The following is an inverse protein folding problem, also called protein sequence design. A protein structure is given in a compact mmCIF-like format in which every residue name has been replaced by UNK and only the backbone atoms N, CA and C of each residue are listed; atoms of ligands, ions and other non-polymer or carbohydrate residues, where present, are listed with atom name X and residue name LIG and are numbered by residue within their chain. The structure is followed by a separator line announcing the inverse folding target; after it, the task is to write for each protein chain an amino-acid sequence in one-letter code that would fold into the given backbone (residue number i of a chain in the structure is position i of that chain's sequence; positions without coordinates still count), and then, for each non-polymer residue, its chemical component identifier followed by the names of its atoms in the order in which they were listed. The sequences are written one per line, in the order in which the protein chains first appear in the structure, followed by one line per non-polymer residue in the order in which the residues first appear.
data_IF_526803259001
#
_entry.id   IF_526803259001
#
_cell.length_a   1.000
_cell.length_b   1.000
_cell.length_c   1.000
_cell.angle_alpha   90.00
_cell.angle_beta   90.00
_cell.angle_gamma   90.00
#
_symmetry.space_group_name_H-M   'P 1'
#
loop_
_entity.id
_entity.type
_entity.pdbx_description
1 polymer ?
#
# COMPACT_ATOMS: atom_id res chain seq x y z
N UNK A 1 -4.30 16.59 6.83
CA UNK A 1 -3.73 15.46 6.68
C UNK A 1 -2.57 15.57 5.37
N UNK A 2 -2.87 15.86 4.56
CA UNK A 2 -1.67 15.84 3.00
C UNK A 2 -1.27 16.95 2.98
N UNK A 3 -1.56 18.46 3.58
CA UNK A 3 -0.84 19.30 3.79
C UNK A 3 0.10 19.40 4.63
N UNK A 4 -0.41 19.11 5.96
CA UNK A 4 0.59 18.70 7.30
C UNK A 4 1.77 17.88 7.11
N UNK A 5 1.40 16.73 6.36
CA UNK A 5 2.26 15.51 5.71
C UNK A 5 2.96 16.18 4.88
N UNK A 6 2.89 16.94 4.15
CA UNK A 6 4.06 17.73 3.43
C UNK A 6 4.49 18.52 4.23
N UNK A 7 4.53 19.67 5.31
CA UNK A 7 4.65 20.18 6.15
C UNK A 7 5.90 19.78 6.78
N UNK A 8 5.90 18.38 7.90
CA UNK A 8 6.01 17.66 8.83
C UNK A 8 7.08 16.19 8.30
N UNK A 9 6.87 15.99 6.98
CA UNK A 9 7.84 14.81 6.05
C UNK A 9 7.30 13.66 6.61
N UNK A 10 5.72 13.44 6.95
CA UNK A 10 4.97 12.64 7.09
C UNK A 10 4.51 11.12 5.77
N UNK A 11 4.39 10.13 5.60
CA UNK A 11 3.71 9.47 4.83
C UNK A 11 2.55 9.48 4.88
N UNK A 12 1.54 9.71 3.36
CA UNK A 12 0.53 9.49 3.32
C UNK A 12 0.00 8.12 2.09
N UNK A 13 -0.73 7.54 2.75
CA UNK A 13 -0.99 6.67 1.61
C UNK A 13 -1.88 6.22 1.51
N UNK A 14 -2.66 6.74 0.17
CA UNK A 14 -4.53 6.67 -0.13
C UNK A 14 -4.35 5.74 -0.73
N UNK A 15 -5.34 4.68 -0.15
CA UNK A 15 -5.71 3.07 -0.86
C UNK A 15 -7.24 3.38 -1.50
N UNK A 16 -7.11 2.96 -2.64
CA UNK A 16 -8.55 2.57 -3.46
C UNK A 16 -8.95 3.46 -4.27
N UNK A 17 -7.67 4.38 -4.90
CA UNK A 17 -7.97 5.68 -5.37
C UNK A 17 -9.57 6.06 -6.08
N UNK A 18 -9.38 4.60 -6.94
CA UNK A 18 -10.74 4.43 -8.28
C UNK A 18 -11.73 4.43 -7.79
N UNK A 19 -12.13 4.15 -6.62
CA UNK A 19 -13.64 4.37 -6.18
C UNK A 19 -13.89 6.01 -5.40
N UNK A 20 -13.05 6.82 -5.76
CA UNK A 20 -12.93 8.09 -4.76
C UNK A 20 -13.28 9.14 -6.22
N UNK A 21 -14.16 8.43 -7.12
CA UNK A 21 -14.51 9.65 -8.29
C UNK A 21 -13.99 11.09 -8.07
N UNK A 22 -15.25 11.81 -7.06
CA UNK A 22 -15.56 13.04 -6.89
C UNK A 22 -13.87 13.54 -6.36
N UNK A 23 -13.66 12.78 -5.79
CA UNK A 23 -11.97 13.69 -4.94
C UNK A 23 -11.16 13.98 -5.93
N UNK A 24 -10.51 13.02 -6.86
CA UNK A 24 -9.30 12.95 -8.01
C UNK A 24 -9.32 14.24 -8.41
N UNK A 25 -10.74 15.30 -8.46
CA UNK A 25 -10.26 16.68 -9.05
C UNK A 25 -9.19 17.41 -8.27
N UNK A 26 -9.63 17.47 -6.92
CA UNK A 26 -9.07 17.63 -5.27
C UNK A 26 -7.49 17.10 -5.21
N UNK A 27 -6.98 15.89 -5.59
CA UNK A 27 -6.16 15.27 -5.82
C UNK A 27 -5.40 15.81 -6.43
N UNK A 28 -5.94 16.06 -8.07
CA UNK A 28 -4.84 16.42 -9.23
C UNK A 28 -4.72 17.68 -9.01
N UNK A 29 -5.32 18.91 -8.16
CA UNK A 29 -5.17 20.27 -7.58
C UNK A 29 -3.89 20.10 -6.98
N UNK A 30 -4.31 19.71 -5.65
CA UNK A 30 -3.02 19.52 -4.57
C UNK A 30 -1.61 18.89 -5.04
N UNK A 31 -1.78 17.83 -6.21
CA UNK A 31 -0.43 17.27 -6.81
C UNK A 31 0.11 18.16 -7.54
N UNK A 32 -0.43 19.33 -8.43
CA UNK A 32 -0.62 20.33 -9.17
C UNK A 32 0.11 21.32 -8.96
N UNK A 33 -0.26 21.81 -7.48
CA UNK A 33 0.31 23.17 -6.96
C UNK A 33 1.74 23.16 -6.68
N UNK A 34 2.09 23.95 -7.56
CA UNK A 34 3.62 24.01 -7.21
C UNK A 34 4.06 24.89 -6.04
N UNK A 35 3.47 25.31 -5.19
CA UNK A 35 3.77 26.07 -3.97
C UNK A 35 3.76 25.04 -3.21
N UNK A 36 2.88 24.14 -3.15
CA UNK A 36 3.19 23.04 -1.99
C UNK A 36 4.35 21.75 -2.43
N UNK A 37 5.00 21.70 -3.67
CA UNK A 37 6.02 21.19 -4.43
C UNK A 37 7.25 22.03 -3.84
N UNK A 38 6.84 22.80 -4.18
CA UNK A 38 8.62 23.61 -3.40
C UNK A 38 8.81 23.74 -2.38
N UNK A 39 8.08 24.38 -1.15
CA UNK A 39 8.05 23.73 -0.36
C UNK A 39 7.75 22.63 0.73
N UNK A 40 7.69 21.54 -0.12
CA UNK A 40 7.59 20.15 0.50
C UNK A 40 8.82 19.63 1.64
N UNK A 41 8.40 18.67 2.74
CA UNK A 41 9.56 18.68 3.46
C UNK A 41 10.14 17.33 2.59
N UNK A 42 11.50 16.93 2.69
CA UNK A 42 12.11 16.58 1.84
C UNK A 42 11.84 14.47 2.25
N UNK A 43 11.45 14.37 3.28
CA UNK A 43 11.04 13.07 3.70
C UNK A 43 9.25 12.99 3.51
N UNK A 44 8.87 13.90 2.93
CA UNK A 44 7.28 13.58 2.54
C UNK A 44 7.19 12.55 1.28
N UNK A 45 6.35 11.60 1.69
CA UNK A 45 6.05 10.85 0.31
C UNK A 45 4.55 10.36 0.33
N UNK A 46 3.48 10.84 -0.63
CA UNK A 46 2.40 10.69 -1.16
C UNK A 46 2.20 9.29 -2.08
N UNK A 47 1.71 7.88 -1.24
CA UNK A 47 1.74 7.04 -2.17
C UNK A 47 -0.01 6.59 -2.35
N UNK A 48 -0.26 6.36 -3.84
CA UNK A 48 -1.63 5.75 -4.24
C UNK A 48 -1.86 4.67 -5.02
N UNK A 49 -2.53 3.99 -4.22
CA UNK A 49 -3.18 2.33 -4.75
C UNK A 49 -4.27 2.69 -5.22
N UNK A 50 -4.53 1.65 -6.52
CA UNK A 50 -5.46 2.28 -7.55
C UNK A 50 -5.52 0.50 -8.71
N UNK A 51 -6.38 0.45 -9.26
CA UNK A 51 -6.84 -0.17 -9.91
C UNK A 51 -6.62 0.73 -11.56
N UNK A 52 -6.23 0.23 -12.23
CA UNK A 52 -6.12 1.09 -13.61
C UNK A 52 -8.02 1.57 -13.90
N UNK A 53 -8.34 2.72 -13.82
CA UNK A 53 -9.12 3.80 -13.85
C UNK A 53 -9.22 4.93 -14.87
N UNK A 54 -9.98 4.92 -15.49
CA UNK A 54 -10.08 6.51 -16.81
C UNK A 54 -10.51 7.74 -15.79
N UNK A 55 -10.79 7.40 -14.55
CA UNK A 55 -11.34 8.45 -13.71
C UNK A 55 -9.74 9.16 -12.87
N UNK A 56 -8.86 7.88 -12.72
CA UNK A 56 -7.62 8.79 -12.01
C UNK A 56 -6.98 9.49 -13.19
N UNK A 57 -6.79 11.09 -12.64
CA UNK A 57 -6.25 12.06 -13.27
C UNK A 57 -5.04 11.57 -13.90
N UNK A 58 -4.84 12.08 -14.90
CA UNK A 58 -3.59 11.52 -16.30
C UNK A 58 -2.35 12.76 -15.90
N UNK A 59 -2.55 13.85 -15.37
CA UNK A 59 -1.54 14.97 -15.12
C UNK A 59 -0.93 13.92 -14.04
N UNK A 60 -1.14 13.63 -12.79
CA UNK A 60 -1.13 12.93 -11.10
C UNK A 60 -0.29 11.42 -12.11
N UNK A 61 -0.85 10.90 -12.75
CA UNK A 61 0.03 9.96 -13.67
C UNK A 61 1.20 10.39 -13.81
N UNK A 62 0.94 11.43 -15.08
CA UNK A 62 2.40 11.54 -15.75
C UNK A 62 3.93 11.73 -15.05
N UNK A 63 3.19 12.75 -13.81
CA UNK A 63 4.14 13.37 -12.67
C UNK A 63 4.75 12.25 -11.80
N UNK A 64 3.70 11.08 -11.40
CA UNK A 64 4.31 10.08 -10.41
C UNK A 64 5.31 8.71 -10.96
N UNK A 65 5.65 8.64 -10.31
CA UNK A 65 6.30 6.86 -10.31
C UNK A 65 5.53 6.00 -10.01
N UNK A 66 5.21 5.20 -11.25
CA UNK A 66 4.07 3.85 -11.17
C UNK A 66 5.06 2.74 -11.12
N UNK A 67 4.50 2.18 -10.35
CA UNK A 67 4.71 0.17 -9.93
C UNK A 67 3.24 -0.09 -10.27
N UNK A 68 3.81 -1.45 -10.60
CA UNK A 68 2.39 -2.11 -10.73
C UNK A 68 2.66 -3.65 -10.36
N UNK A 69 1.87 -3.91 -9.18
CA UNK A 69 1.63 -5.09 -8.71
C UNK A 69 1.57 -6.38 -9.00
N UNK A 70 2.03 -6.94 -9.84
CA UNK A 70 1.29 -7.76 -10.72
C UNK A 70 1.87 -9.38 -9.93
N UNK A 71 0.92 -10.42 -9.87
CA UNK A 71 0.81 -12.08 -9.08
C UNK A 71 2.48 -12.15 -9.50
N UNK A 72 3.55 -13.28 -9.21
CA UNK A 72 4.72 -14.03 -9.25
C UNK A 72 3.89 -15.09 -10.87
N UNK A 73 4.87 -15.19 -11.44
CA UNK A 73 4.56 -16.16 -12.61
C UNK A 73 5.07 -17.63 -12.27
N UNK A 74 4.26 -18.09 -12.21
CA UNK A 74 4.48 -19.65 -11.96
C UNK A 74 4.76 -20.52 -10.67
N UNK A 75 4.59 -21.74 -10.47
CA UNK A 75 4.23 -22.34 -8.97
C UNK A 75 5.26 -21.98 -8.08
N UNK A 76 6.86 -22.40 -8.15
CA UNK A 76 7.96 -21.79 -7.71
C UNK A 76 7.92 -20.66 -6.89
N UNK A 77 7.75 -19.37 -8.13
CA UNK A 77 7.77 -17.94 -7.77
C UNK A 77 6.58 -17.43 -6.29
N UNK A 78 5.73 -18.27 -6.68
CA UNK A 78 4.91 -18.10 -6.02
C UNK A 78 4.45 -18.82 -4.86
N UNK A 79 5.10 -20.23 -4.45
CA UNK A 79 5.72 -20.67 -3.56
C UNK A 79 6.68 -20.41 -2.45
N UNK A 80 7.76 -19.48 -3.46
CA UNK A 80 8.82 -18.57 -2.35
C UNK A 80 8.38 -17.70 -2.19
N UNK A 81 7.18 -16.66 -2.55
CA UNK A 81 6.89 -15.67 -2.18
C UNK A 81 5.55 -16.20 -0.49
N UNK A 82 5.37 -17.21 -0.78
CA UNK A 82 4.04 -17.22 0.34
C UNK A 82 5.12 -18.21 1.59
N UNK A 83 6.40 -18.81 1.20
CA UNK A 83 7.02 -18.95 2.56
C UNK A 83 7.74 -17.83 2.75
N UNK A 84 8.25 -17.03 2.06
CA UNK A 84 8.81 -15.63 3.09
C UNK A 84 8.00 -14.98 3.39
N UNK A 85 6.41 -14.78 2.98
CA UNK A 85 5.74 -13.89 3.97
C UNK A 85 5.16 -14.43 5.23
N UNK A 86 4.91 -13.43 6.15
CA UNK A 86 4.30 -13.17 7.31
C UNK A 86 3.08 -14.35 7.08
N UNK A 87 2.68 -15.14 8.35
CA UNK A 87 3.20 -15.45 9.34
C UNK A 87 4.33 -16.83 8.98
N UNK A 88 4.64 -17.10 7.88
CA UNK A 88 5.30 -18.76 7.52
C UNK A 88 6.52 -18.21 7.44
N UNK A 89 7.50 -17.02 7.28
CA UNK A 89 8.82 -16.67 7.34
C UNK A 89 9.32 -16.81 8.85
N UNK A 90 8.51 -16.74 9.65
CA UNK A 90 8.59 -16.96 11.01
C UNK A 90 8.84 -18.63 11.47
N UNK A 91 10.09 -19.04 11.72
CA UNK A 91 10.27 -20.39 12.28
C UNK A 91 9.63 -20.67 13.26
N UNK A 92 8.86 -19.55 14.51
CA UNK A 92 8.18 -19.95 15.02
C UNK A 92 6.27 -20.47 14.89
N UNK A 93 6.25 -20.25 13.89
CA UNK A 93 4.64 -20.27 12.63
C UNK A 93 4.88 -22.15 12.99
N UNK A 94 5.63 -23.02 12.43
CA UNK A 94 5.44 -23.93 12.33
C UNK A 94 5.87 -25.11 13.87
N UNK A 95 6.54 -24.60 14.88
CA UNK A 95 7.04 -25.06 15.78
C UNK A 95 5.51 -25.28 16.86
N UNK A 96 5.38 -23.88 16.65
CA UNK A 96 3.78 -23.56 17.47
C UNK A 96 2.73 -24.32 16.95
N UNK A 97 2.43 -25.06 15.56
CA UNK A 97 1.38 -25.20 14.74
C UNK A 97 1.45 -26.63 15.64
N UNK A 98 2.51 -27.58 15.98
CA UNK A 98 2.74 -28.60 16.59
C UNK A 98 2.45 -29.12 17.82
N UNK A 99 2.71 -27.54 19.01
CA UNK A 99 2.85 -27.53 20.29
C UNK A 99 1.25 -27.39 20.92
N UNK A 100 0.51 -28.68 21.20
CA UNK A 100 -0.66 -28.80 21.59
C UNK A 100 -0.89 -28.03 22.62
N UNK A 101 -1.60 -26.99 22.48
CA UNK A 101 -2.01 -26.34 23.42
C UNK A 101 -3.81 -25.68 23.05
N UNK A 102 -4.49 -26.09 24.07
CA UNK A 102 -5.74 -25.61 23.51
C UNK A 102 -6.06 -23.97 23.54
N UNK A 103 -4.82 -23.50 23.88
CA UNK A 103 -4.80 -21.69 23.92
C UNK A 103 -4.57 -21.50 22.14
N UNK A 104 -3.98 -22.22 21.22
CA UNK A 104 -3.53 -21.62 20.35
C UNK A 104 -4.33 -21.93 18.93
N UNK A 105 -5.50 -23.08 19.31
CA UNK A 105 -6.52 -23.02 18.39
C UNK A 105 -7.45 -21.53 18.36
N UNK A 106 -7.69 -20.87 18.80
CA UNK A 106 -7.92 -19.69 19.08
C UNK A 106 -7.26 -18.46 18.22
N UNK A 107 -6.34 -18.96 17.62
CA UNK A 107 -5.76 -17.47 16.86
C UNK A 107 -6.00 -18.10 15.01
N UNK A 108 -6.42 -19.20 15.04
CA UNK A 108 -6.77 -19.37 13.31
C UNK A 108 -7.93 -18.74 13.17
N UNK A 109 -8.93 -18.55 14.07
CA UNK A 109 -10.23 -18.45 14.09
C UNK A 109 -10.57 -16.96 13.42
N UNK A 110 -9.59 -16.33 13.46
CA UNK A 110 -9.76 -14.67 13.26
C UNK A 110 -8.99 -14.37 12.14
N UNK A 111 -8.54 -14.96 11.33
CA UNK A 111 -8.28 -14.81 10.00
C UNK A 111 -9.12 -15.60 8.06
N UNK A 112 -10.37 -15.24 8.28
CA UNK A 112 -11.33 -15.00 7.83
C UNK A 112 -11.78 -13.91 7.43
#
# INVERSE_FOLDING_TARGET
MILEANRYGHWVVLQNCHVAVSWMGELERICNDTTLADAAHPDYRLWCTSYPSNVFPVSVLQNSVKMTNEPPKGLKANMFRSFNSDPLVRDKFFTNAFLYSDMANKCWLRGV
#
